data_IF_659394972120
#
_entry.id   IF_659394972120
#
_cell.length_a   1.000
_cell.length_b   1.000
_cell.length_c   1.000
_cell.angle_alpha   90.00
_cell.angle_beta   90.00
_cell.angle_gamma   90.00
#
_symmetry.space_group_name_H-M   'P 1'
#
loop_
_entity.id
_entity.type
_entity.pdbx_description
1 polymer ?
#
# COMPACT_ATOMS: atom_id res chain seq x y z
N UNK A 1 -4.43 -23.66 5.30
CA UNK A 1 -4.73 -22.15 5.32
C UNK A 1 -4.39 -20.89 5.71
N UNK A 2 -3.37 -20.98 6.63
CA UNK A 2 -3.02 -19.59 7.40
C UNK A 2 -2.45 -18.67 6.64
N UNK A 3 -1.86 -18.91 5.54
CA UNK A 3 -0.80 -17.90 4.42
C UNK A 3 -1.11 -17.41 3.63
N UNK A 4 -2.72 -18.08 3.12
CA UNK A 4 -3.57 -17.04 2.29
C UNK A 4 -3.95 -15.79 2.82
N UNK A 5 -4.31 -15.45 4.35
CA UNK A 5 -4.92 -14.63 4.90
C UNK A 5 -3.82 -13.72 4.90
N UNK A 6 -2.57 -14.19 5.24
CA UNK A 6 -1.60 -13.37 5.75
C UNK A 6 -0.97 -12.21 4.14
N UNK A 7 -1.21 -13.10 3.46
CA UNK A 7 -0.84 -12.42 1.81
C UNK A 7 -2.29 -11.19 1.37
N UNK A 8 -3.66 -12.28 1.31
CA UNK A 8 -4.23 -11.18 1.30
C UNK A 8 -4.62 -9.82 1.89
N UNK A 9 -3.93 -9.92 2.97
CA UNK A 9 -3.79 -8.70 4.30
C UNK A 9 -2.53 -7.79 3.57
N UNK A 10 -1.55 -8.23 3.30
CA UNK A 10 -0.24 -7.63 2.30
C UNK A 10 -0.99 -7.03 1.61
N UNK A 11 -1.93 -7.55 0.44
CA UNK A 11 -2.61 -7.19 -0.75
C UNK A 11 -3.44 -6.18 -0.53
N UNK A 12 -4.18 -5.87 0.49
CA UNK A 12 -4.96 -4.75 0.94
C UNK A 12 -4.39 -3.58 1.21
N UNK A 13 -3.47 -4.03 2.22
CA UNK A 13 -2.39 -2.48 2.32
C UNK A 13 -2.09 -2.07 1.02
N UNK A 14 -1.39 -2.59 -0.15
CA UNK A 14 -0.66 -2.55 -1.00
C UNK A 14 -1.80 -1.37 -1.74
N UNK A 15 -3.01 -2.27 -2.08
CA UNK A 15 -4.02 -1.85 -3.35
C UNK A 15 -4.30 -0.42 -1.95
N UNK A 16 -4.31 0.35 -0.90
CA UNK A 16 -4.65 1.33 0.30
C UNK A 16 -3.33 2.05 -0.28
N UNK A 17 -2.16 1.97 -0.27
CA UNK A 17 -0.85 2.55 -0.68
C UNK A 17 -0.83 3.02 -1.73
N UNK A 18 -1.54 1.86 -2.93
CA UNK A 18 -1.65 2.55 -4.13
C UNK A 18 -2.60 3.78 -4.73
N UNK A 19 -4.06 3.43 -4.01
CA UNK A 19 -4.73 4.30 -3.80
C UNK A 19 -4.26 5.65 -3.68
N UNK A 20 -3.84 5.88 -2.43
CA UNK A 20 -3.14 7.33 -1.73
C UNK A 20 -2.36 7.95 -2.70
N UNK A 21 -1.43 7.27 -3.58
CA UNK A 21 -0.11 8.17 -4.20
C UNK A 21 -0.05 8.00 -5.70
N UNK A 22 -0.85 6.76 -6.06
CA UNK A 22 -0.96 6.83 -7.80
C UNK A 22 -1.64 7.90 -8.49
N UNK A 23 -1.15 8.80 -9.06
CA UNK A 23 -2.03 9.54 -10.01
C UNK A 23 -1.49 9.61 -11.38
N UNK A 24 -2.75 8.90 -11.73
CA UNK A 24 -2.28 8.57 -13.89
C UNK A 24 -1.94 10.02 -14.15
N UNK A 25 -1.06 9.79 -15.62
CA UNK A 25 -1.16 10.99 -16.12
C UNK A 25 0.77 12.11 -15.14
N UNK A 26 0.72 11.19 -14.17
CA UNK A 26 2.11 11.96 -13.61
C UNK A 26 3.33 11.20 -13.33
N UNK A 27 4.36 11.33 -14.21
CA UNK A 27 5.78 10.41 -14.19
C UNK A 27 6.13 10.42 -12.49
N UNK A 28 5.91 11.32 -12.03
CA UNK A 28 6.42 11.06 -10.40
C UNK A 28 5.73 10.25 -9.15
N UNK A 29 4.20 10.03 -9.72
CA UNK A 29 3.77 9.11 -9.41
C UNK A 29 2.78 8.37 -10.04
N UNK A 30 3.63 7.39 -10.38
CA UNK A 30 3.45 6.46 -10.81
C UNK A 30 3.53 5.03 -10.74
N UNK A 31 3.10 3.92 -11.08
CA UNK A 31 3.63 2.55 -10.25
C UNK A 31 4.73 2.57 -9.86
N UNK A 32 5.13 2.65 -11.03
CA UNK A 32 6.92 2.03 -10.35
C UNK A 32 7.59 3.05 -9.21
N UNK A 33 7.01 4.22 -9.13
CA UNK A 33 7.50 5.07 -8.05
C UNK A 33 7.23 5.04 -7.07
N UNK A 34 5.32 4.65 -6.56
CA UNK A 34 4.71 4.22 -6.12
C UNK A 34 5.48 3.08 -4.80
N UNK A 35 5.64 2.14 -5.96
CA UNK A 35 5.88 0.80 -5.40
C UNK A 35 7.94 0.83 -4.69
N UNK A 36 8.50 1.84 -5.29
CA UNK A 36 10.11 1.83 -4.97
C UNK A 36 9.94 3.08 -3.43
N UNK A 37 9.26 3.25 -3.64
CA UNK A 37 8.81 4.74 -2.49
C UNK A 37 8.05 3.98 -1.15
N UNK A 38 7.58 3.65 -1.49
CA UNK A 38 5.92 2.67 -0.16
C UNK A 38 6.09 1.65 0.07
N UNK A 39 6.16 0.63 -1.28
CA UNK A 39 5.89 -0.92 -1.04
C UNK A 39 7.26 -1.57 -0.97
N UNK A 40 7.88 -1.25 -1.82
CA UNK A 40 9.83 -2.12 -1.56
C UNK A 40 9.96 -2.14 -0.17
N UNK A 41 10.36 -1.01 0.29
CA UNK A 41 10.56 -1.39 1.27
C UNK A 41 9.99 -1.64 3.04
N UNK A 42 8.90 -1.70 2.59
CA UNK A 42 7.97 -2.17 3.80
C UNK A 42 7.47 -3.75 4.07
N UNK A 43 7.32 -4.14 2.38
CA UNK A 43 6.84 -5.85 1.85
C UNK A 43 8.07 -6.73 1.81
N UNK A 44 9.66 -6.15 1.01
CA UNK A 44 10.47 -6.72 0.50
C UNK A 44 10.09 -7.77 -0.26
N UNK A 45 8.95 -6.83 -1.53
CA UNK A 45 8.22 -8.25 -2.44
C UNK A 45 8.68 -7.52 -3.84
N UNK A 46 8.84 -8.31 -4.97
CA UNK A 46 9.08 -7.52 -6.19
C UNK A 46 8.13 -6.51 -6.75
N UNK A 47 8.46 -6.14 -7.83
CA UNK A 47 7.42 -5.47 -8.59
C UNK A 47 6.27 -6.07 -8.84
N UNK A 48 6.61 -7.23 -9.77
CA UNK A 48 6.22 -8.35 -10.45
C UNK A 48 4.68 -8.93 -9.39
N UNK A 49 4.94 -9.42 -8.09
CA UNK A 49 4.11 -9.54 -7.00
C UNK A 49 3.50 -8.34 -6.43
N UNK A 50 3.99 -6.94 -6.71
CA UNK A 50 3.10 -5.64 -6.03
C UNK A 50 2.04 -5.96 -7.77
N UNK A 51 2.21 -6.00 -8.90
CA UNK A 51 1.17 -5.76 -9.38
C UNK A 51 0.22 -6.88 -9.57
N UNK A 52 0.36 -8.37 -9.12
CA UNK A 52 -0.39 -9.36 -8.60
C UNK A 52 -1.19 -8.63 -7.69
N UNK A 53 -0.39 -8.35 -6.27
CA UNK A 53 -1.31 -8.35 -5.57
C UNK A 53 -2.61 -6.84 -5.55
N UNK A 54 -2.32 -5.97 -6.42
CA UNK A 54 -3.11 -4.97 -6.67
C UNK A 54 -4.32 -5.57 -7.22
N UNK A 55 -4.10 -6.36 -7.93
CA UNK A 55 -5.26 -7.23 -9.05
C UNK A 55 -5.77 -8.51 -7.97
N UNK A 56 -5.53 -8.35 -6.95
CA UNK A 56 -6.30 -9.58 -6.27
C UNK A 56 -7.56 -9.33 -5.34
N UNK A 57 -8.56 -9.82 -5.31
CA UNK A 57 -9.44 -9.46 -4.62
C UNK A 57 -9.26 -9.71 -3.37
N UNK A 58 -9.38 -8.94 -2.36
CA UNK A 58 -9.51 -8.78 -1.01
C UNK A 58 -10.96 -8.32 0.18
N UNK A 59 -11.87 -8.94 -1.00
CA UNK A 59 -13.20 -8.89 -0.11
C UNK A 59 -13.05 -10.10 0.66
N UNK A 60 -12.51 -11.18 0.55
CA UNK A 60 -12.82 -12.46 1.63
C UNK A 60 -12.03 -11.74 2.86
N UNK A 61 -11.38 -11.22 3.16
CA UNK A 61 -10.81 -10.45 4.17
C UNK A 61 -12.15 -10.16 5.54
N UNK A 62 -13.37 -9.70 5.12
CA UNK A 62 -14.19 -8.83 5.79
C UNK A 62 -14.06 -7.21 5.64
N UNK A 63 -14.88 -6.48 6.20
CA UNK A 63 -14.74 -5.00 6.27
C UNK A 63 -14.83 -4.56 7.53
N UNK A 64 -13.58 -5.62 8.15
CA UNK A 64 -13.17 -4.91 9.53
C UNK A 64 -11.89 -4.26 9.88
N UNK A 65 -11.43 -3.02 9.51
CA UNK A 65 -10.30 -2.49 10.26
C UNK A 65 -10.36 -0.77 9.88
N UNK A 66 -11.03 0.04 11.02
CA UNK A 66 -10.59 1.41 10.64
C UNK A 66 -8.76 1.56 10.32
N UNK A 67 -8.37 2.29 9.49
CA UNK A 67 -7.16 2.62 9.31
C UNK A 67 -6.79 3.68 10.70
N UNK A 68 -6.42 2.94 11.23
CA UNK A 68 -5.06 3.88 12.36
C UNK A 68 -4.23 5.10 11.28
N UNK A 69 -5.32 6.21 11.46
CA UNK A 69 -4.64 7.38 10.59
C UNK A 69 -3.57 7.66 11.65
N UNK A 70 -2.39 7.51 11.66
CA UNK A 70 -1.46 8.07 12.29
C UNK A 70 -0.73 9.58 11.30
N UNK A 71 -2.34 10.26 12.14
CA UNK A 71 -1.70 11.44 11.78
C UNK A 71 -0.31 11.74 12.78
N UNK A 72 1.03 12.09 11.60
CA UNK A 72 2.08 12.80 12.03
C UNK A 72 1.99 13.87 11.70
N UNK A 73 0.93 14.78 13.28
CA UNK A 73 1.08 15.88 13.12
C UNK A 73 2.99 16.46 13.51
N UNK A 74 3.29 16.67 12.38
CA UNK A 74 4.58 17.95 12.43
C UNK A 74 4.55 18.92 12.82
N UNK A 75 4.82 19.37 14.34
CA UNK A 75 4.57 21.06 14.91
C UNK A 75 5.80 21.46 14.07
N UNK A 76 5.66 22.93 13.32
CA UNK A 76 6.68 23.62 13.44
C UNK A 76 7.77 23.87 14.54
N UNK A 77 8.99 23.17 14.62
CA UNK A 77 9.96 23.83 15.60
C UNK A 77 10.65 24.75 14.89
N UNK A 78 10.09 25.98 15.32
CA UNK A 78 10.73 27.61 15.29
C UNK A 78 12.45 27.59 16.28
N UNK A 79 13.07 27.95 15.75
CA UNK A 79 13.77 28.78 16.00
C UNK A 79 14.62 29.99 14.61
#
# INVERSE_FOLDING_TARGET
MKHQTSYLKRAREIQRIVSRHYEPGRQDRNLSAVYRRHVEPRFGITYKTFLRARKIDTSPLGQDEPVRETVHSDEPCGE
#
